data_IF_348260012245
#
_entry.id   IF_348260012245
#
_cell.length_a   1.000
_cell.length_b   1.000
_cell.length_c   1.000
_cell.angle_alpha   90.00
_cell.angle_beta   90.00
_cell.angle_gamma   90.00
#
_symmetry.space_group_name_H-M   'P 1'
#
loop_
_entity.id
_entity.type
_entity.pdbx_description
1 polymer ?
#
# COMPACT_ATOMS: atom_id res chain seq x y z
N UNK A 1 9.30 7.73 -28.19
CA UNK A 1 8.27 7.75 -27.38
C UNK A 1 9.24 9.17 -26.11
N UNK A 2 8.18 9.62 -25.88
CA UNK A 2 8.64 10.63 -24.80
C UNK A 2 8.37 10.03 -23.17
N UNK A 3 9.45 9.77 -23.06
CA UNK A 3 9.12 9.20 -21.57
C UNK A 3 8.27 10.03 -20.93
N UNK A 4 7.06 9.86 -20.25
CA UNK A 4 6.33 9.95 -19.44
C UNK A 4 6.62 10.54 -17.84
N UNK A 5 7.19 11.50 -17.68
CA UNK A 5 7.63 11.95 -16.87
C UNK A 5 6.52 12.37 -15.35
N UNK A 6 6.97 12.03 -14.26
CA UNK A 6 6.11 12.28 -13.03
C UNK A 6 6.32 13.16 -12.67
N UNK A 7 5.65 14.20 -12.27
CA UNK A 7 6.06 15.31 -11.57
C UNK A 7 6.02 15.18 -9.39
N UNK A 8 6.78 16.12 -8.77
CA UNK A 8 6.92 15.39 -6.90
C UNK A 8 5.34 15.58 -6.54
N UNK A 9 4.50 16.08 -7.11
CA UNK A 9 3.34 16.49 -7.04
C UNK A 9 2.40 14.70 -7.01
N UNK A 10 2.53 14.41 -8.16
CA UNK A 10 2.01 13.22 -8.47
C UNK A 10 2.93 11.83 -7.87
N UNK A 11 3.73 11.99 -7.53
CA UNK A 11 4.69 11.10 -6.38
C UNK A 11 4.10 11.19 -5.48
N UNK A 12 3.88 12.25 -4.77
CA UNK A 12 2.76 12.52 -3.43
C UNK A 12 1.37 11.86 -3.11
N UNK A 13 0.95 11.87 -4.47
CA UNK A 13 -0.51 11.59 -4.23
C UNK A 13 -0.38 9.63 -4.49
N UNK A 14 0.82 9.07 -5.55
CA UNK A 14 0.62 7.53 -5.59
C UNK A 14 1.57 7.27 -3.93
N UNK A 15 2.12 8.11 -3.77
CA UNK A 15 2.61 7.86 -2.26
C UNK A 15 2.19 7.71 -1.00
N UNK A 16 1.28 8.72 -1.11
CA UNK A 16 -0.07 8.68 -0.14
C UNK A 16 -1.65 7.77 0.01
N UNK A 17 -1.76 7.01 -1.05
CA UNK A 17 -2.82 6.33 -1.94
C UNK A 17 -2.38 4.94 -1.73
N UNK A 18 -0.65 5.14 -2.06
CA UNK A 18 -0.53 3.36 -1.91
C UNK A 18 -0.38 2.75 0.00
N UNK A 19 -0.11 3.51 0.74
CA UNK A 19 0.29 3.33 1.93
C UNK A 19 -1.19 3.24 2.94
N UNK A 20 -1.11 1.64 3.43
CA UNK A 20 -2.32 1.21 4.37
C UNK A 20 -3.15 0.18 3.61
N UNK A 21 -3.71 0.78 2.58
CA UNK A 21 -5.28 0.38 1.51
C UNK A 21 -6.43 -0.62 2.91
N UNK A 22 -5.77 -1.86 3.05
CA UNK A 22 -6.70 -2.33 3.22
C UNK A 22 -6.85 -2.59 5.07
N UNK A 23 -5.34 -2.38 5.16
CA UNK A 23 -4.62 -2.54 6.49
C UNK A 23 -5.36 -1.56 7.70
N UNK A 24 -5.72 -0.46 6.99
CA UNK A 24 -6.32 0.89 7.50
C UNK A 24 -7.33 0.64 8.34
N UNK A 25 -8.33 -0.21 7.72
CA UNK A 25 -9.67 -0.81 8.25
C UNK A 25 -9.85 -2.03 9.11
N UNK A 26 -8.51 -2.92 9.18
CA UNK A 26 -8.65 -4.31 9.57
C UNK A 26 -7.18 -4.23 10.56
N UNK A 27 -6.38 -3.63 10.95
CA UNK A 27 -5.44 -3.33 11.96
C UNK A 27 -5.59 -2.48 12.76
N UNK A 28 -6.45 -1.35 12.75
CA UNK A 28 -6.54 -0.24 13.66
C UNK A 28 -6.85 -0.46 15.12
N UNK A 29 -7.81 -1.21 15.27
CA UNK A 29 -8.25 -2.34 16.11
C UNK A 29 -7.30 -2.79 17.04
N UNK A 30 -6.55 -3.42 16.54
CA UNK A 30 -5.62 -4.43 16.62
C UNK A 30 -4.11 -3.79 17.23
N UNK A 31 -3.95 -2.67 16.31
CA UNK A 31 -2.89 -1.44 17.67
C UNK A 31 -3.67 -0.84 18.40
N UNK A 32 -4.72 -0.56 18.68
CA UNK A 32 -5.76 0.24 19.57
C UNK A 32 -5.24 -1.09 20.62
N UNK A 33 -6.04 -2.12 20.51
CA UNK A 33 -5.75 -2.89 21.66
C UNK A 33 -4.33 -3.26 22.01
N UNK A 34 -3.59 -3.23 20.73
CA UNK A 34 -1.94 -3.76 21.79
C UNK A 34 -1.77 -2.54 22.41
N UNK A 35 -1.77 -1.30 22.52
CA UNK A 35 -1.04 -0.07 22.50
C UNK A 35 -2.26 0.69 23.53
N UNK A 36 -3.32 0.13 23.86
CA UNK A 36 -4.37 0.74 24.57
C UNK A 36 -4.87 2.24 23.97
N UNK A 37 -5.08 3.13 24.59
CA UNK A 37 -5.84 4.82 24.80
C UNK A 37 -3.80 5.27 23.73
N UNK A 38 -3.13 4.62 23.94
CA UNK A 38 -1.46 5.37 23.71
C UNK A 38 -1.57 4.90 21.96
N UNK A 39 -2.45 4.55 21.28
CA UNK A 39 -1.98 3.99 20.12
C UNK A 39 -1.66 4.73 18.87
N UNK A 40 -2.14 6.05 19.63
CA UNK A 40 -1.61 7.54 18.76
C UNK A 40 -0.70 8.34 18.68
N UNK A 41 0.26 8.04 19.90
CA UNK A 41 1.44 8.44 20.09
C UNK A 41 2.61 6.77 19.77
N UNK A 42 2.10 5.71 19.66
CA UNK A 42 2.85 4.83 18.96
C UNK A 42 3.09 4.88 17.32
N UNK A 43 1.42 5.30 16.70
CA UNK A 43 1.70 5.73 15.27
C UNK A 43 2.06 6.60 15.04
N UNK A 44 2.38 7.71 15.61
CA UNK A 44 3.32 8.81 15.44
C UNK A 44 4.91 8.64 15.13
N UNK A 45 5.35 7.55 16.25
CA UNK A 45 6.75 6.68 16.32
C UNK A 45 6.82 5.81 15.69
N UNK A 46 5.88 5.16 15.09
CA UNK A 46 6.05 4.24 13.90
C UNK A 46 6.03 5.19 12.54
N UNK A 47 5.19 6.25 12.28
CA UNK A 47 5.52 7.11 10.99
C UNK A 47 6.83 7.85 11.02
N UNK A 48 7.33 7.96 12.02
CA UNK A 48 8.64 9.09 11.98
C UNK A 48 9.84 8.13 12.03
N UNK A 49 9.60 6.29 12.35
CA UNK A 49 10.73 5.40 12.01
C UNK A 49 10.69 5.38 10.45
N UNK A 50 9.11 4.74 9.90
CA UNK A 50 8.72 5.09 8.35
C UNK A 50 9.68 6.29 7.58
N UNK A 51 9.64 7.00 7.84
CA UNK A 51 9.70 8.01 7.47
C UNK A 51 11.34 8.52 7.35
N UNK A 52 12.08 8.07 8.47
CA UNK A 52 13.40 8.12 8.86
C UNK A 52 14.09 6.64 7.60
N UNK A 53 13.22 5.29 7.86
CA UNK A 53 13.86 4.04 6.73
C UNK A 53 13.33 4.79 5.20
N UNK A 54 12.50 5.43 5.03
CA UNK A 54 12.49 6.22 3.77
C UNK A 54 13.90 7.08 3.03
N UNK A 55 14.35 7.27 4.50
CA UNK A 55 15.66 8.02 3.27
C UNK A 55 16.35 7.91 2.08
N UNK A 56 17.01 6.79 2.20
CA UNK A 56 17.71 6.58 0.83
C UNK A 56 16.95 6.45 -0.39
N UNK A 57 15.64 6.48 -0.34
CA UNK A 57 14.83 6.45 -1.46
C UNK A 57 14.89 7.96 -2.36
N UNK A 58 14.81 8.67 -2.18
CA UNK A 58 14.61 9.95 -2.89
C UNK A 58 16.56 9.96 -3.90
N UNK A 59 17.00 9.42 -3.14
CA UNK A 59 18.30 8.78 -3.79
C UNK A 59 18.87 8.10 -5.02
N UNK A 60 17.40 6.72 -4.70
CA UNK A 60 17.58 5.75 -5.06
C UNK A 60 16.14 6.00 -6.78
N UNK A 61 15.33 7.27 -6.51
CA UNK A 61 14.55 7.33 -7.71
C UNK A 61 15.14 8.40 -8.28
N UNK A 62 15.93 9.43 -7.80
CA UNK A 62 16.55 10.63 -8.96
C UNK A 62 18.10 10.55 -9.37
N UNK A 63 18.78 9.57 -9.27
CA UNK A 63 20.18 9.15 -9.88
C UNK A 63 20.38 8.65 -11.23
N UNK A 64 19.38 8.50 -11.97
CA UNK A 64 19.88 7.90 -13.34
C UNK A 64 18.70 8.19 -14.48
N UNK A 65 19.04 9.00 -15.78
CA UNK A 65 18.41 8.87 -15.92
C UNK A 65 18.01 7.59 -17.34
N UNK A 66 17.11 7.49 -17.60
CA UNK A 66 17.03 6.46 -18.77
C UNK A 66 16.78 5.05 -18.43
N UNK A 67 17.53 4.50 -16.94
CA UNK A 67 17.15 3.30 -16.44
C UNK A 67 16.44 2.85 -15.66
N UNK A 68 15.69 2.11 -15.84
CA UNK A 68 14.62 1.30 -14.99
C UNK A 68 14.98 1.01 -14.20
N UNK A 69 14.11 0.44 -12.71
CA UNK A 69 13.88 -0.52 -11.57
C UNK A 69 14.81 -1.39 -11.94
N UNK A 70 14.28 -2.59 -12.69
CA UNK A 70 14.80 -3.97 -13.27
C UNK A 70 16.56 -3.64 -13.42
N UNK A 71 16.66 -2.76 -14.65
CA UNK A 71 17.72 -2.72 -14.72
C UNK A 71 19.12 -2.59 -14.11
N UNK A 72 19.04 -1.31 -12.87
CA UNK A 72 19.35 -0.94 -11.77
C UNK A 72 19.47 -1.97 -10.71
N UNK A 73 18.63 -2.87 -10.67
CA UNK A 73 18.98 -3.64 -10.06
C UNK A 73 19.70 -5.29 -10.19
N UNK A 74 19.28 -5.34 -11.77
CA UNK A 74 20.29 -6.41 -11.65
C UNK A 74 22.04 -5.90 -11.89
N UNK A 75 22.20 -4.53 -11.84
CA UNK A 75 23.36 -4.09 -12.10
C UNK A 75 23.65 -3.81 -11.12
N UNK A 76 23.31 -3.72 -9.33
CA UNK A 76 23.48 -3.57 -8.13
C UNK A 76 23.66 -5.08 -7.36
N UNK A 77 23.01 -6.44 -8.06
CA UNK A 77 22.74 -8.07 -7.48
C UNK A 77 23.93 -8.15 -8.53
N UNK A 78 23.84 -8.15 -9.74
CA UNK A 78 24.44 -9.20 -10.70
C UNK A 78 23.47 -9.83 -11.20
N UNK A 79 23.37 -10.46 -12.26
CA UNK A 79 22.53 -11.26 -12.87
C UNK A 79 21.53 -12.72 -12.23
N UNK A 80 22.66 -13.07 -11.42
CA UNK A 80 22.23 -14.39 -10.75
C UNK A 80 21.38 -14.31 -9.90
N UNK A 81 21.63 -13.34 -8.83
CA UNK A 81 21.47 -12.89 -7.59
C UNK A 81 20.30 -11.83 -8.06
N UNK A 82 20.11 -10.89 -8.64
CA UNK A 82 19.05 -10.13 -8.94
C UNK A 82 18.06 -10.64 -9.91
N UNK A 83 17.81 -11.75 -10.59
CA UNK A 83 16.80 -12.50 -10.90
C UNK A 83 16.24 -13.27 -9.78
N UNK A 84 17.00 -13.51 -9.26
CA UNK A 84 16.32 -14.26 -7.54
C UNK A 84 15.43 -13.48 -7.14
N UNK A 85 16.18 -12.67 -6.71
CA UNK A 85 15.45 -11.58 -5.73
C UNK A 85 14.59 -11.03 -6.33
N UNK A 86 14.34 -10.28 -7.68
CA UNK A 86 13.18 -9.97 -8.89
C UNK A 86 11.93 -11.04 -8.45
N UNK A 87 12.16 -12.13 -8.95
CA UNK A 87 10.84 -13.50 -8.50
C UNK A 87 10.61 -13.38 -7.51
N UNK A 88 10.92 -12.92 -6.24
CA UNK A 88 10.93 -13.10 -4.62
C UNK A 88 10.34 -11.88 -4.86
N UNK A 89 10.29 -10.77 -5.35
CA UNK A 89 9.40 -9.77 -5.30
C UNK A 89 8.18 -9.86 -5.97
N UNK A 90 8.43 -10.23 -7.15
CA UNK A 90 7.23 -10.75 -7.95
C UNK A 90 6.26 -11.66 -7.41
N UNK A 91 6.75 -12.77 -7.03
CA UNK A 91 5.72 -13.24 -5.72
C UNK A 91 5.11 -13.00 -4.99
N UNK A 92 6.01 -12.14 -4.11
CA UNK A 92 5.46 -11.04 -2.78
C UNK A 92 4.50 -10.17 -3.14
N UNK A 93 4.45 -9.39 -4.43
CA UNK A 93 3.72 -8.81 -4.81
C UNK A 93 2.09 -9.21 -5.48
N UNK A 94 2.43 -10.44 -6.21
CA UNK A 94 1.42 -11.09 -6.58
C UNK A 94 0.31 -11.92 -5.33
N UNK A 95 1.21 -12.60 -4.34
CA UNK A 95 0.42 -12.97 -2.97
C UNK A 95 -0.36 -11.88 -2.21
N UNK A 96 0.50 -10.09 -2.20
CA UNK A 96 0.20 -8.95 -1.76
C UNK A 96 -1.07 -8.56 -2.62
N UNK A 97 -1.69 -8.37 -3.37
CA UNK A 97 -2.67 -8.37 -5.05
C UNK A 97 -3.36 -9.05 -4.23
N UNK A 98 -3.19 -10.77 -4.44
CA UNK A 98 -4.19 -11.51 -3.89
C UNK A 98 -4.48 -11.20 -2.47
N UNK A 99 -3.83 -10.93 -1.77
CA UNK A 99 -4.39 -10.71 0.05
C UNK A 99 -6.13 -9.46 -0.32
N UNK A 100 -4.90 -8.54 -0.84
CA UNK A 100 -5.74 -7.46 -1.12
C UNK A 100 -7.19 -7.91 -1.85
N UNK A 101 -7.41 -8.77 -2.75
CA UNK A 101 -8.30 -8.85 -3.51
C UNK A 101 -9.48 -9.83 -2.61
N UNK A 102 -8.65 -10.49 -1.58
CA UNK A 102 -9.47 -11.41 -0.77
C UNK A 102 -9.98 -10.40 0.24
N UNK A 103 -9.70 -9.94 0.84
CA UNK A 103 -9.67 -9.25 1.83
C UNK A 103 -11.24 -7.91 1.24
N UNK A 104 -10.86 -7.20 0.52
CA UNK A 104 -12.41 -6.62 0.14
C UNK A 104 -13.39 -7.82 -0.55
N UNK A 105 -13.13 -9.16 -1.06
CA UNK A 105 -14.32 -9.84 -0.95
C UNK A 105 -14.83 -10.19 0.58
N UNK A 106 -14.00 -9.95 1.62
CA UNK A 106 -14.66 -10.83 3.07
C UNK A 106 -15.19 -9.12 3.10
N UNK A 107 -14.97 -8.26 2.86
CA UNK A 107 -15.51 -6.59 3.50
C UNK A 107 -17.02 -6.98 2.56
N UNK A 108 -16.63 -7.08 1.23
CA UNK A 108 -18.22 -7.10 0.18
C UNK A 108 -19.45 -8.35 0.74
N UNK A 109 -18.62 -9.16 0.79
CA UNK A 109 -19.45 -10.40 1.90
C UNK A 109 -20.05 -9.98 3.22
N UNK A 110 -19.28 -9.65 4.16
CA UNK A 110 -20.13 -8.97 4.99
C UNK A 110 -20.87 -8.01 5.28
N UNK A 111 -20.65 -6.88 4.45
CA UNK A 111 -21.30 -5.57 4.50
C UNK A 111 -22.68 -5.63 3.17
N UNK A 112 -22.56 -5.95 2.31
CA UNK A 112 -23.51 -5.75 1.01
C UNK A 112 -24.55 -6.90 0.64
N UNK A 113 -23.25 -7.99 0.59
CA UNK A 113 -23.79 -9.25 -0.53
C UNK A 113 -23.79 -10.66 0.35
N UNK A 114 -24.10 -10.95 1.56
CA UNK A 114 -23.88 -12.13 2.34
C UNK A 114 -24.00 -13.10 1.18
N UNK A 115 -23.03 -14.58 1.16
CA UNK A 115 -23.08 -15.54 -0.02
C UNK A 115 -22.45 -15.59 -1.50
N UNK A 116 -21.97 -14.04 -1.88
CA UNK A 116 -22.05 -13.62 -3.18
C UNK A 116 -20.53 -14.65 -3.36
N UNK A 117 -20.84 -15.22 -4.37
CA UNK A 117 -19.70 -15.71 -5.14
C UNK A 117 -18.42 -15.10 -5.61
N UNK A 118 -17.28 -15.45 -5.41
CA UNK A 118 -15.98 -14.63 -4.95
C UNK A 118 -15.81 -14.37 -6.71
N UNK A 119 -16.31 -15.31 -7.22
CA UNK A 119 -15.99 -14.56 -8.58
C UNK A 119 -16.38 -13.61 -9.77
N UNK A 120 -17.69 -13.30 -8.58
CA UNK A 120 -18.87 -12.08 -9.28
C UNK A 120 -17.81 -10.76 -9.04
N UNK A 121 -17.13 -10.79 -8.21
CA UNK A 121 -16.80 -9.71 -7.88
C UNK A 121 -15.24 -9.13 -8.10
N UNK A 122 -14.50 -10.68 -8.31
CA UNK A 122 -13.05 -10.61 -7.95
C UNK A 122 -12.58 -10.21 -9.43
N UNK A 123 -13.57 -10.90 -10.65
CA UNK A 123 -13.01 -11.08 -11.77
C UNK A 123 -13.64 -9.52 -12.95
N UNK A 124 -14.52 -9.07 -12.28
CA UNK A 124 -14.54 -7.57 -13.26
C UNK A 124 -13.65 -6.71 -12.93
N UNK A 125 -13.41 -6.56 -11.46
CA UNK A 125 -12.69 -6.37 -10.61
C UNK A 125 -11.30 -5.91 -11.10
N UNK A 126 -10.65 -7.03 -11.12
CA UNK A 126 -8.83 -7.21 -11.93
C UNK A 126 -9.22 -7.32 -13.44
N UNK A 127 -10.32 -7.59 -14.09
CA UNK A 127 -10.20 -6.70 -15.79
C UNK A 127 -10.34 -5.12 -15.51
N UNK A 128 -10.62 -4.79 -14.85
CA UNK A 128 -10.85 -2.91 -14.67
C UNK A 128 -9.49 -2.67 -14.28
N UNK A 129 -8.84 -3.28 -13.67
CA UNK A 129 -7.36 -2.83 -13.30
C UNK A 129 -6.43 -3.01 -14.15
N UNK A 130 -6.44 -4.47 -14.77
CA UNK A 130 -5.82 -4.76 -16.05
C UNK A 130 -6.06 -3.75 -17.26
N UNK A 131 -7.30 -2.97 -17.48
CA UNK A 131 -7.46 -2.07 -18.59
C UNK A 131 -6.98 -0.85 -18.27
N UNK A 132 -7.03 -0.58 -16.91
CA UNK A 132 -6.52 0.68 -16.46
C UNK A 132 -5.10 0.90 -16.65
N UNK A 133 -4.39 -0.56 -16.15
CA UNK A 133 -3.04 -0.80 -15.83
C UNK A 133 -2.29 -0.89 -17.29
N UNK A 134 -3.01 -1.39 -17.96
CA UNK A 134 -2.34 -1.55 -19.48
C UNK A 134 -2.37 -0.21 -20.10
N UNK A 135 -3.65 0.35 -20.04
CA UNK A 135 -3.76 1.46 -21.37
C UNK A 135 -3.40 2.94 -20.34
N UNK A 136 -3.54 3.06 -19.30
CA UNK A 136 -3.46 4.00 -18.74
C UNK A 136 -2.08 4.64 -18.40
N UNK A 137 -1.08 3.94 -18.17
CA UNK A 137 0.35 4.12 -17.77
C UNK A 137 0.22 4.93 -16.45
N UNK A 138 1.81 5.32 -16.36
CA UNK A 138 1.96 5.55 -15.21
C UNK A 138 1.51 7.21 -14.28
N UNK A 139 0.64 8.06 -15.40
CA UNK A 139 -0.09 9.22 -15.27
C UNK A 139 -1.43 8.77 -14.40
N UNK A 140 -1.82 8.33 -15.65
CA UNK A 140 -3.63 7.74 -15.18
C UNK A 140 -3.28 7.17 -13.65
N UNK A 141 -2.53 6.11 -13.19
CA UNK A 141 -2.21 5.54 -11.93
C UNK A 141 -2.24 6.96 -10.78
N UNK A 142 -0.99 8.04 -11.64
CA UNK A 142 -1.46 9.23 -10.32
C UNK A 142 -2.29 9.79 -10.39
N UNK A 143 -3.39 10.08 -11.39
CA UNK A 143 -4.91 10.46 -11.58
C UNK A 143 -5.82 9.75 -10.12
N UNK A 144 -5.79 8.86 -10.43
CA UNK A 144 -6.63 7.92 -9.63
C UNK A 144 -6.32 8.07 -8.06
N UNK A 145 -4.98 8.19 -7.79
CA UNK A 145 -4.03 8.01 -6.27
C UNK A 145 -4.80 9.66 -5.98
N UNK A 146 -4.97 10.35 -6.29
CA UNK A 146 -4.70 11.75 -6.50
C UNK A 146 -6.91 11.94 -5.65
N UNK A 147 -7.54 11.17 -7.31
CA UNK A 147 -8.75 10.61 -6.47
C UNK A 147 -9.32 9.79 -5.29
N UNK A 148 -8.07 8.85 -5.45
CA UNK A 148 -8.34 8.57 -3.73
C UNK A 148 -8.27 9.22 -2.30
N UNK A 149 -6.72 10.54 -2.28
CA UNK A 149 -6.62 11.60 -1.61
C UNK A 149 -7.70 12.12 -1.59
N UNK A 150 -8.13 12.60 -2.29
CA UNK A 150 -10.07 13.23 -2.46
C UNK A 150 -11.06 12.69 -1.50
N UNK A 151 -11.14 11.60 -1.85
CA UNK A 151 -11.94 10.73 -1.45
C UNK A 151 -11.68 10.10 0.11
N UNK A 152 -10.56 9.98 0.32
CA UNK A 152 -10.09 9.97 1.83
C UNK A 152 -10.52 10.88 2.94
N UNK A 153 -10.27 12.18 2.17
CA UNK A 153 -9.94 13.44 3.28
C UNK A 153 -11.37 13.53 3.27
N UNK A 154 -12.50 13.41 2.12
CA UNK A 154 -13.91 13.72 2.86
C UNK A 154 -14.26 12.68 3.33
N UNK A 155 -14.15 11.48 3.27
CA UNK A 155 -14.77 10.27 3.97
C UNK A 155 -14.07 10.50 5.46
N UNK A 156 -12.74 11.08 5.81
CA UNK A 156 -12.08 11.25 6.81
C UNK A 156 -13.21 12.79 7.27
N UNK A 157 -13.34 13.50 6.97
CA UNK A 157 -14.50 14.86 7.18
C UNK A 157 -15.87 13.97 7.58
N UNK A 158 -16.32 13.78 7.05
CA UNK A 158 -18.05 12.77 7.02
C UNK A 158 -17.61 12.25 8.45
N UNK A 159 -16.67 10.95 8.73
CA UNK A 159 -16.43 10.43 10.03
C UNK A 159 -16.44 11.97 10.89
N UNK A 160 -15.54 12.76 11.53
CA UNK A 160 -15.32 13.66 12.20
C UNK A 160 -16.23 14.54 12.41
N UNK A 161 -17.49 14.90 11.34
CA UNK A 161 -18.87 15.67 11.60
C UNK A 161 -19.78 14.75 12.18
N UNK A 162 -19.91 13.64 11.52
CA UNK A 162 -20.59 12.48 11.75
C UNK A 162 -20.61 11.79 13.77
N UNK A 163 -19.28 11.99 13.80
CA UNK A 163 -19.19 11.29 15.23
C UNK A 163 -19.47 12.14 16.25
N UNK A 164 -19.28 13.90 15.82
CA UNK A 164 -19.81 14.93 16.60
C UNK A 164 -20.37 14.52 17.76
N UNK A 165 -22.07 14.25 18.07
CA UNK A 165 -22.70 13.98 18.69
C UNK A 165 -22.32 12.86 19.59
N UNK A 166 -21.60 11.84 18.97
CA UNK A 166 -21.35 10.65 19.92
C UNK A 166 -20.06 10.47 20.81
N UNK A 167 -19.48 11.44 20.15
CA UNK A 167 -17.87 11.44 20.94
C UNK A 167 -17.93 11.95 22.25
N UNK A 168 -17.40 11.07 23.01
CA UNK A 168 -17.07 11.28 24.35
C UNK A 168 -15.46 11.42 24.77
N UNK A 169 -15.05 12.23 25.07
CA UNK A 169 -13.43 12.45 25.78
C UNK A 169 -13.21 11.81 26.57
N UNK A 170 -14.14 11.81 27.38
CA UNK A 170 -13.77 10.54 28.38
C UNK A 170 -12.96 9.11 28.36
N UNK A 171 -13.54 8.77 27.01
CA UNK A 171 -13.22 7.39 26.56
C UNK A 171 -11.42 7.08 26.18
N UNK A 172 -11.27 8.25 25.93
CA UNK A 172 -9.50 8.30 25.00
C UNK A 172 -8.91 8.45 26.39
N UNK A 173 -9.51 9.28 27.83
CA UNK A 173 -9.00 9.29 29.16
C UNK A 173 -8.68 8.33 30.00
N UNK A 174 -7.22 7.88 30.67
CA UNK A 174 -6.40 8.68 30.30
C UNK A 174 -5.13 8.91 28.90
N UNK A 175 -5.11 9.83 28.20
CA UNK A 175 -4.53 10.42 26.66
C UNK A 175 -3.13 9.18 26.48
N UNK A 176 -2.54 8.78 28.25
CA UNK A 176 -0.97 8.28 28.32
C UNK A 176 -1.62 6.65 29.12
N UNK A 177 -1.29 5.85 28.74
CA UNK A 177 -1.65 4.59 29.14
C UNK A 177 -0.64 3.57 29.87
N UNK A 178 0.18 3.95 29.44
CA UNK A 178 1.74 3.29 29.33
C UNK A 178 2.68 3.17 28.13
N UNK A 179 3.57 2.20 28.26
CA UNK A 179 3.97 1.46 27.00
C UNK A 179 2.89 0.25 26.64
N UNK A 180 2.96 0.24 25.42
CA UNK A 180 1.82 -1.08 24.91
C UNK A 180 2.82 -2.48 26.04
N UNK A 181 2.17 -3.42 25.89
CA UNK A 181 2.64 -4.55 26.65
C UNK A 181 3.94 -5.56 25.39
N UNK A 182 3.50 -5.01 24.52
CA UNK A 182 4.34 -5.95 23.17
C UNK A 182 4.69 -5.11 22.03
N UNK A 183 5.56 -4.10 23.07
CA UNK A 183 6.02 -2.78 22.04
C UNK A 183 6.64 -3.51 20.65
N UNK A 184 7.42 -4.79 20.65
CA UNK A 184 7.42 -5.32 19.33
C UNK A 184 6.66 -5.77 18.29
N UNK A 185 5.54 -6.27 18.72
CA UNK A 185 4.15 -7.07 18.20
C UNK A 185 3.34 -5.91 17.28
N UNK A 186 3.58 -4.41 18.36
CA UNK A 186 2.76 -2.77 18.22
C UNK A 186 3.72 -2.32 17.09
N UNK A 187 4.71 -2.74 17.05
CA UNK A 187 5.28 -2.04 16.30
C UNK A 187 5.32 -2.44 14.70
N UNK A 188 5.50 -3.75 14.75
CA UNK A 188 5.59 -4.92 13.85
C UNK A 188 4.06 -4.57 13.26
N UNK A 189 3.12 -4.63 13.71
CA UNK A 189 1.56 -4.63 13.25
C UNK A 189 1.04 -3.29 12.83
N UNK A 190 1.88 -2.47 13.32
CA UNK A 190 1.63 -0.72 12.90
C UNK A 190 2.00 -0.53 12.09
N UNK A 191 3.48 -0.97 11.57
CA UNK A 191 4.05 -0.98 10.01
C UNK A 191 3.28 -1.46 9.47
N UNK A 192 2.43 -1.83 9.46
CA UNK A 192 1.89 -3.00 8.22
C UNK A 192 0.56 -1.49 8.04
N UNK A 193 0.69 -0.41 8.49
CA UNK A 193 -0.44 0.62 8.32
C UNK A 193 0.46 1.45 7.18
N UNK A 194 2.03 1.05 6.53
CA UNK A 194 2.53 1.66 5.90
C UNK A 194 2.92 0.78 4.70
N UNK A 195 2.22 -0.40 4.92
CA UNK A 195 2.96 -1.33 3.68
C UNK A 195 2.38 -0.77 2.43
N UNK A 196 3.36 -0.40 1.28
CA UNK A 196 2.68 -0.13 -0.09
C UNK A 196 3.49 1.19 -0.21
N UNK A 197 4.53 1.92 0.58
CA UNK A 197 5.71 2.61 0.27
C UNK A 197 6.86 2.29 -0.29
N UNK A 198 6.77 1.00 -0.12
CA UNK A 198 8.44 0.62 -0.67
C UNK A 198 8.18 0.16 -2.21
N UNK A 199 6.62 0.69 -2.95
CA UNK A 199 6.64 -0.10 -3.88
C UNK A 199 6.76 0.98 -5.11
N UNK A 200 7.04 3.03 -3.99
CA UNK A 200 7.60 3.53 -5.20
C UNK A 200 8.81 3.20 -5.44
N UNK A 201 9.37 2.45 -5.21
CA UNK A 201 11.09 2.34 -5.68
C UNK A 201 11.16 1.66 -7.31
N UNK A 202 9.70 1.10 -7.84
CA UNK A 202 9.72 0.75 -9.07
C UNK A 202 9.36 1.99 -9.81
N UNK A 203 8.91 3.32 -9.34
CA UNK A 203 8.55 4.46 -10.64
C UNK A 203 10.26 4.93 -10.44
N UNK A 204 11.28 4.51 -10.00
CA UNK A 204 12.32 5.40 -10.38
C UNK A 204 12.56 5.54 -11.93
N UNK A 205 11.97 5.15 -13.21
CA UNK A 205 11.97 5.43 -14.60
C UNK A 205 11.13 6.32 -14.61
N UNK A 206 10.23 6.68 -14.04
CA UNK A 206 9.99 7.99 -14.24
C UNK A 206 9.81 9.05 -13.06
N UNK A 207 10.86 9.10 -12.15
CA UNK A 207 11.10 10.08 -11.26
C UNK A 207 12.64 10.23 -11.36
N UNK A 208 13.48 9.86 -12.55
CA UNK A 208 15.09 10.08 -13.22
C UNK A 208 14.86 12.15 -13.33
N UNK A 209 14.41 12.44 -13.19
CA UNK A 209 14.29 13.78 -13.56
C UNK A 209 13.82 14.92 -12.52
N UNK A 210 13.28 14.39 -11.40
CA UNK A 210 13.30 15.11 -10.11
C UNK A 210 14.22 15.39 -9.09
N UNK A 211 14.33 16.67 -8.25
CA UNK A 211 15.46 16.63 -7.71
C UNK A 211 15.16 15.95 -6.19
N UNK A 212 16.04 15.10 -5.81
CA UNK A 212 15.85 14.49 -4.88
C UNK A 212 15.28 15.26 -3.34
N UNK A 213 15.40 16.44 -3.37
CA UNK A 213 14.78 17.55 -2.07
C UNK A 213 13.20 17.66 -2.46
N UNK A 214 13.31 17.51 -3.54
CA UNK A 214 11.36 17.56 -4.14
C UNK A 214 11.10 16.17 -3.92
N UNK A 215 11.66 14.83 -4.16
CA UNK A 215 11.17 13.43 -4.29
C UNK A 215 11.09 13.51 -2.69
N UNK A 216 11.58 13.82 -1.78
CA UNK A 216 12.19 13.68 -0.51
C UNK A 216 11.01 14.16 0.19
N UNK A 217 10.35 15.40 -0.03
CA UNK A 217 9.33 16.13 0.56
C UNK A 217 8.42 15.45 -0.10
N UNK A 218 7.89 14.80 -0.80
CA UNK A 218 6.66 14.19 -1.47
C UNK A 218 6.57 13.18 -0.60
N UNK A 219 7.49 12.29 -0.66
CA UNK A 219 7.37 11.01 0.88
C UNK A 219 7.31 11.34 2.02
N UNK A 220 8.18 12.31 2.21
CA UNK A 220 7.95 12.55 3.85
C UNK A 220 6.03 13.03 3.72
N UNK A 221 6.03 14.40 3.24
CA UNK A 221 4.63 14.63 3.27
C UNK A 221 3.39 13.69 2.84
N UNK A 222 3.95 12.97 2.59
CA UNK A 222 2.56 11.68 1.78
C UNK A 222 2.98 10.25 3.32
N UNK A 223 4.00 10.27 3.81
CA UNK A 223 3.79 9.80 5.55
C UNK A 223 3.18 10.55 6.26
N UNK A 224 3.09 12.01 6.49
CA UNK A 224 2.66 12.87 7.48
C UNK A 224 1.56 12.65 7.03
N UNK A 225 0.49 12.89 6.07
CA UNK A 225 -0.53 13.20 5.63
C UNK A 225 -1.12 11.35 5.92
N UNK A 226 -0.25 10.47 5.54
CA UNK A 226 -0.62 8.94 6.04
C UNK A 226 -0.82 8.63 8.15
N UNK A 227 -0.32 9.21 8.58
CA UNK A 227 0.02 9.34 10.24
C UNK A 227 -1.66 10.21 10.52
N UNK A 228 -1.59 11.34 10.00
CA UNK A 228 -2.85 12.39 10.56
C UNK A 228 -3.54 11.27 10.20
N UNK A 229 -4.16 11.04 9.42
CA UNK A 229 -5.44 10.09 9.19
C UNK A 229 -5.28 9.17 9.72
N UNK A 230 -4.38 8.26 10.36
CA UNK A 230 -4.05 7.27 11.03
C UNK A 230 -4.57 7.98 12.52
N UNK A 231 -3.84 8.43 13.24
CA UNK A 231 -4.04 9.71 14.32
C UNK A 231 -5.68 9.91 14.80
N UNK A 232 -6.68 10.98 13.63
CA UNK A 232 -7.96 10.91 13.54
C UNK A 232 -8.69 9.70 13.54
N UNK A 233 -8.17 9.13 12.66
CA UNK A 233 -9.38 7.39 12.88
C UNK A 233 -9.28 6.50 14.37
N UNK A 234 -7.80 6.54 15.03
CA UNK A 234 -7.11 5.98 16.45
C UNK A 234 -8.63 6.49 17.19
N UNK A 235 -8.55 7.91 17.24
CA UNK A 235 -8.93 8.92 17.85
C UNK A 235 -10.43 8.83 18.08
N UNK A 236 -11.08 8.78 16.78
CA UNK A 236 -12.84 8.62 16.43
C UNK A 236 -12.73 7.40 17.06
N UNK A 237 -12.06 5.99 16.73
CA UNK A 237 -12.60 5.26 17.51
C UNK A 237 -12.34 4.58 18.58
N UNK A 238 -11.35 5.22 19.30
CA UNK A 238 -11.50 5.57 21.14
C UNK A 238 -12.74 6.26 21.45
N UNK A 239 -12.77 7.33 20.86
CA UNK A 239 -13.75 8.50 21.47
C UNK A 239 -15.34 7.96 21.14
N UNK A 240 -15.29 6.74 20.42
CA UNK A 240 -17.30 6.69 20.26
C UNK A 240 -17.27 5.05 20.71
N UNK A 241 -16.19 4.30 20.57
CA UNK A 241 -16.71 2.91 21.68
C UNK A 241 -15.53 2.41 22.80
N UNK A 242 -14.81 3.42 22.80
CA UNK A 242 -13.66 3.06 24.18
C UNK A 242 -13.06 1.82 23.99
N UNK A 243 -11.63 2.18 24.56
CA UNK A 243 -11.26 1.15 24.76
C UNK A 243 -11.55 -0.30 25.07
N UNK A 244 -12.08 -0.43 26.15
CA UNK A 244 -12.66 -1.67 26.26
C UNK A 244 -13.70 -2.54 25.82
N UNK A 245 -14.31 -1.56 24.23
CA UNK A 245 -15.05 -2.44 23.82
C UNK A 245 -14.41 -2.81 22.45
N UNK A 246 -13.32 -2.14 22.28
CA UNK A 246 -12.95 -2.08 20.96
C UNK A 246 -12.06 -3.61 21.52
N UNK A 247 -11.52 -3.83 22.60
CA UNK A 247 -10.91 -5.36 23.47
C UNK A 247 -11.89 -6.64 23.23
N UNK A 248 -13.46 -6.32 23.53
CA UNK A 248 -14.36 -7.11 23.48
C UNK A 248 -15.02 -7.62 22.59
N UNK A 249 -14.84 -6.77 21.07
CA UNK A 249 -15.20 -6.94 19.75
C UNK A 249 -14.45 -6.51 18.65
N UNK A 250 -14.20 -7.74 17.64
CA UNK A 250 -13.53 -7.36 16.29
C UNK A 250 -14.11 -6.49 15.50
N UNK A 251 -13.86 -5.29 16.27
CA UNK A 251 -14.58 -3.89 15.10
C UNK A 251 -13.56 -3.28 13.73
N UNK A 252 -14.33 -3.77 12.52
CA UNK A 252 -13.76 -2.90 11.49
C UNK A 252 -13.73 -1.76 11.29
N UNK A 253 -12.77 -1.10 11.14
CA UNK A 253 -13.50 0.53 10.46
C UNK A 253 -14.65 1.12 9.60
N UNK A 254 -15.14 -0.30 9.06
CA UNK A 254 -16.46 -0.42 9.02
C UNK A 254 -17.87 0.40 9.61
N UNK A 255 -17.54 -0.85 10.83
CA UNK A 255 -18.39 -0.96 11.82
C UNK A 255 -18.60 0.75 12.08
N UNK A 256 -18.37 1.37 11.83
CA UNK A 256 -17.88 2.94 12.53
C UNK A 256 -18.65 3.96 11.25
N UNK A 257 -18.77 3.19 10.01
CA UNK A 257 -19.78 4.15 9.40
C UNK A 257 -21.47 3.38 10.10
N UNK A 258 -21.40 2.50 10.26
CA UNK A 258 -22.80 2.20 10.96
C UNK A 258 -23.22 2.82 12.35
N UNK A 259 -22.29 3.37 13.01
CA UNK A 259 -22.82 3.50 14.43
C UNK A 259 -22.98 5.66 14.22
N UNK A 260 -22.80 6.09 13.01
CA UNK A 260 -23.06 7.71 12.17
C UNK A 260 -24.13 7.67 11.92
N UNK A 261 -25.11 8.07 12.16
CA UNK A 261 -26.00 8.66 11.71
C UNK A 261 -26.09 10.28 10.85
N UNK A 262 -26.30 10.41 9.86
CA UNK A 262 -26.47 11.74 9.07
C UNK A 262 -27.94 11.97 8.93
N UNK A 263 -28.75 12.97 9.67
CA UNK A 263 -30.47 13.10 9.26
C UNK A 263 -30.57 13.07 7.18
N UNK A 264 -29.59 13.22 6.48
CA UNK A 264 -29.90 13.18 4.93
C UNK A 264 -28.70 12.55 4.67
N UNK A 265 -28.46 11.52 5.05
CA UNK A 265 -27.45 10.05 4.95
C UNK A 265 -28.18 8.76 5.46
N UNK A 266 -29.37 7.92 4.84
CA UNK A 266 -29.02 6.75 5.71
C UNK A 266 -28.01 5.45 5.78
N UNK A 267 -27.48 5.38 3.81
CA UNK A 267 -26.68 4.52 4.20
C UNK A 267 -24.97 4.67 3.96
N UNK A 268 -24.44 5.68 5.23
CA UNK A 268 -23.10 5.59 4.97
C UNK A 268 -22.27 4.94 4.97
N UNK A 269 -22.19 3.80 5.63
CA UNK A 269 -21.58 2.50 5.18
C UNK A 269 -21.44 1.98 3.87
N UNK A 270 -22.40 1.91 2.90
CA UNK A 270 -22.10 2.03 1.66
C UNK A 270 -20.92 2.91 1.18
N UNK A 271 -21.17 3.82 1.36
CA UNK A 271 -20.42 5.16 0.65
C UNK A 271 -19.04 4.72 1.50
N UNK A 272 -18.74 4.52 2.82
CA UNK A 272 -17.23 3.91 2.98
C UNK A 272 -16.77 3.01 2.07
N UNK A 273 -17.70 1.93 2.11
CA UNK A 273 -17.27 0.28 1.67
C UNK A 273 -16.87 1.50 -0.33
N UNK A 274 -17.65 1.74 -0.47
CA UNK A 274 -17.44 2.25 -1.89
C UNK A 274 -16.09 2.95 -2.28
N UNK A 275 -15.85 3.81 -1.20
CA UNK A 275 -14.34 4.82 -1.01
C UNK A 275 -13.08 3.71 -1.18
N UNK A 276 -13.86 2.30 -0.19
CA UNK A 276 -12.66 1.73 0.08
C UNK A 276 -12.13 0.85 -0.84
N UNK A 277 -13.20 0.29 -1.96
CA UNK A 277 -13.07 -0.53 -3.39
C UNK A 277 -12.88 0.57 -4.29
N UNK A 278 -12.39 1.62 -4.69
CA UNK A 278 -12.00 2.56 -5.30
C UNK A 278 -10.50 2.80 -4.66
N UNK A 279 -10.22 2.78 -3.33
CA UNK A 279 -9.09 2.93 -3.31
C UNK A 279 -8.21 1.59 -3.31
N UNK A 280 -8.70 0.93 -2.89
CA UNK A 280 -8.10 -1.19 -3.46
C UNK A 280 -8.39 -1.51 -4.60
N UNK A 281 -8.77 -0.48 -5.92
CA UNK A 281 -8.72 -0.69 -7.14
C UNK A 281 -7.73 0.54 -7.71
N UNK A 282 -7.40 1.30 -6.98
CA UNK A 282 -6.23 1.94 -7.57
C UNK A 282 -4.93 1.15 -7.43
N UNK A 283 -4.95 0.57 -5.97
CA UNK A 283 -3.56 0.01 -5.48
C UNK A 283 -3.25 -1.38 -6.56
N UNK A 284 -4.54 -2.43 -6.72
CA UNK A 284 -4.10 -3.04 -7.58
C UNK A 284 -4.11 -2.11 -8.95
N UNK A 285 -4.09 -1.95 -9.56
CA UNK A 285 -3.60 -1.42 -10.82
C UNK A 285 -2.70 -1.35 -10.44
N UNK A 286 -1.98 -0.34 -9.87
CA UNK A 286 -0.72 -0.16 -9.76
C UNK A 286 0.65 -1.56 -9.22
N UNK A 287 -0.39 -2.26 -8.45
CA UNK A 287 0.68 -3.72 -8.20
C UNK A 287 0.41 -4.92 -9.54
N UNK A 288 -0.49 -4.76 -10.15
CA UNK A 288 -0.64 -5.39 -11.04
C UNK A 288 0.09 -5.02 -12.38
N UNK A 289 0.29 -3.35 -12.44
CA UNK A 289 1.44 -2.80 -13.17
C UNK A 289 2.33 -3.08 -12.78
N UNK A 290 3.00 -3.12 -11.98
CA UNK A 290 4.90 -3.68 -11.99
C UNK A 290 4.60 -4.64 -11.59
N UNK A 291 4.35 -5.68 -11.42
CA UNK A 291 4.17 -7.34 -12.04
C UNK A 291 4.36 -7.18 -13.64
N UNK A 292 3.01 -6.90 -14.14
CA UNK A 292 3.13 -7.00 -15.44
C UNK A 292 4.52 -6.69 -16.12
N UNK A 293 5.16 -5.59 -15.70
CA UNK A 293 6.50 -4.76 -16.03
C UNK A 293 7.69 -5.40 -15.81
N UNK A 294 7.59 -5.98 -14.46
CA UNK A 294 8.52 -7.03 -14.02
C UNK A 294 8.74 -8.18 -15.20
N UNK A 295 7.14 -9.32 -15.25
CA UNK A 295 7.02 -10.22 -15.90
C UNK A 295 7.70 -10.29 -17.49
N UNK A 296 7.38 -8.65 -17.72
CA UNK A 296 8.14 -8.94 -19.22
C UNK A 296 9.29 -8.72 -19.65
N UNK A 297 9.74 -8.06 -18.88
CA UNK A 297 11.44 -7.94 -18.33
C UNK A 297 12.56 -8.88 -17.88
N UNK A 298 11.76 -10.23 -16.59
CA UNK A 298 12.54 -10.70 -16.46
C UNK A 298 12.02 -12.30 -16.87
N UNK A 299 11.15 -12.81 -16.78
CA UNK A 299 10.48 -13.74 -17.58
C UNK A 299 10.25 -13.94 -19.21
N UNK A 300 8.93 -13.76 -19.51
CA UNK A 300 8.86 -13.18 -20.36
C UNK A 300 8.53 -12.39 -21.41
N UNK A 301 9.74 -12.34 -21.97
CA UNK A 301 9.88 -10.93 -23.05
C UNK A 301 9.27 -10.82 -24.27
N UNK A 302 8.93 -12.11 -24.57
CA UNK A 302 8.33 -12.37 -26.02
C UNK A 302 6.94 -11.83 -26.25
N UNK A 303 6.39 -12.05 -25.20
CA UNK A 303 4.98 -12.36 -25.30
C UNK A 303 4.29 -10.84 -25.80
N UNK A 304 2.95 -9.83 -26.04
CA UNK A 304 2.60 -9.13 -25.67
C UNK A 304 2.73 -8.78 -24.67
N UNK A 305 2.36 -7.42 -24.35
CA UNK A 305 2.07 -6.60 -23.48
C UNK A 305 0.81 -6.84 -22.72
N UNK A 306 -0.10 -7.06 -23.10
CA UNK A 306 -1.41 -7.56 -22.86
C UNK A 306 -1.56 -8.95 -22.05
N UNK A 307 -0.53 -10.10 -22.90
CA UNK A 307 -0.68 -11.41 -22.57
C UNK A 307 0.15 -11.09 -20.39
N UNK A 308 0.93 -10.05 -20.18
CA UNK A 308 1.81 -9.81 -18.79
C UNK A 308 0.67 -9.13 -17.80
N UNK A 309 -0.11 -8.09 -18.05
CA UNK A 309 -1.31 -8.20 -17.57
C UNK A 309 -1.85 -8.98 -16.97
N UNK A 310 -2.30 -10.05 -18.34
CA UNK A 310 -3.30 -11.04 -17.75
C UNK A 310 -2.93 -12.33 -17.29
N UNK A 311 -1.99 -12.38 -17.51
CA UNK A 311 -0.91 -13.44 -16.55
C UNK A 311 -0.63 -12.80 -15.40
N UNK A 312 -0.20 -11.87 -15.13
CA UNK A 312 -0.37 -10.89 -13.51
C UNK A 312 -2.02 -10.89 -12.82
N UNK A 313 -2.57 -11.00 -13.84
CA UNK A 313 -3.85 -11.00 -13.14
C UNK A 313 -4.94 -11.98 -12.29
N UNK A 314 -4.18 -12.81 -13.44
CA UNK A 314 -4.91 -14.70 -13.05
C UNK A 314 -3.93 -15.32 -11.85
N UNK A 315 -2.91 -14.99 -11.70
CA UNK A 315 -2.34 -15.17 -10.08
C UNK A 315 -2.81 -14.56 -9.58
N UNK A 316 -2.94 -13.50 -9.28
CA UNK A 316 -3.59 -12.90 -8.06
C UNK A 316 -4.85 -13.45 -7.92
N UNK A 317 -5.82 -13.20 -8.99
CA UNK A 317 -6.76 -14.36 -9.20
C UNK A 317 -6.79 -15.76 -8.35
N UNK A 318 -5.73 -16.52 -8.87
CA UNK A 318 -5.69 -17.79 -8.54
C UNK A 318 -5.19 -17.84 -6.63
N UNK A 319 -4.20 -16.74 -6.51
CA UNK A 319 -3.66 -16.70 -4.81
C UNK A 319 -5.05 -16.28 -3.87
N UNK A 320 -5.50 -15.28 -4.31
CA UNK A 320 -6.87 -15.12 -3.71
C UNK A 320 -8.23 -15.71 -4.09
N UNK A 321 -8.49 -16.82 -4.59
CA UNK A 321 -9.09 -18.11 -4.42
C UNK A 321 -8.80 -18.82 -3.52
N UNK A 322 -7.38 -19.18 -3.70
CA UNK A 322 -6.25 -20.33 -2.54
C UNK A 322 -6.73 -19.91 -1.65
N UNK A 323 -6.17 -18.29 -0.72
CA UNK A 323 -6.76 -17.73 0.27
C UNK A 323 -8.13 -18.08 0.92
N UNK A 324 -9.47 -17.40 -0.14
CA UNK A 324 -10.68 -17.52 0.14
C UNK A 324 -10.59 -19.17 0.48
N UNK A 325 -10.28 -19.98 0.05
CA UNK A 325 -10.58 -21.71 -0.32
C UNK A 325 -9.72 -21.83 1.00
N UNK A 326 -9.06 -21.99 1.64
CA UNK A 326 -7.92 -22.50 2.59
C UNK A 326 -7.86 -21.71 3.56
N UNK A 327 -8.72 -20.61 3.89
CA UNK A 327 -8.76 -19.31 4.88
C UNK A 327 -7.47 -18.93 5.60
N UNK A 328 -6.26 -19.10 4.51
CA UNK A 328 -4.83 -18.59 4.89
C UNK A 328 -4.64 -17.25 5.36
N UNK A 329 -5.77 -16.53 5.23
CA UNK A 329 -5.54 -14.95 5.47
C UNK A 329 -4.83 -14.58 6.78
N UNK A 330 -5.19 -15.07 7.76
CA UNK A 330 -4.67 -14.65 9.29
C UNK A 330 -2.94 -15.29 9.24
N UNK A 331 -2.65 -16.24 8.32
CA UNK A 331 -1.35 -16.41 8.60
C UNK A 331 -0.71 -15.58 7.67
N UNK A 332 -0.93 -15.15 6.11
CA UNK A 332 -0.42 -14.47 5.83
C UNK A 332 -0.21 -12.73 6.18
N UNK A 333 -1.55 -12.17 6.88
CA UNK A 333 -1.38 -10.66 7.78
C UNK A 333 -0.20 -10.89 8.48
N UNK A 334 0.11 -11.69 9.33
CA UNK A 334 1.32 -11.91 10.24
C UNK A 334 2.47 -11.28 10.04
N UNK A 335 2.86 -12.50 8.40
CA UNK A 335 3.81 -11.58 7.67
C UNK A 335 4.20 -10.51 6.95
N UNK A 336 2.67 -9.88 6.29
CA UNK A 336 2.84 -9.07 5.84
C UNK A 336 3.94 -7.55 6.23
N UNK A 337 3.75 -7.56 7.63
CA UNK A 337 4.53 -6.60 8.46
C UNK A 337 6.19 -7.07 8.03
N UNK A 338 6.67 -8.07 8.40
CA UNK A 338 7.28 -8.78 7.91
C UNK A 338 8.31 -8.10 6.94
N UNK A 339 7.36 -8.24 5.92
CA UNK A 339 7.96 -8.21 4.44
C UNK A 339 8.09 -6.95 4.35
N UNK A 340 7.29 -5.83 4.58
CA UNK A 340 7.51 -4.22 5.03
C UNK A 340 8.93 -3.90 5.69
N UNK A 341 9.70 -4.29 6.81
CA UNK A 341 10.06 -3.97 7.58
C UNK A 341 11.68 -4.42 7.06
N UNK A 342 11.22 -5.72 6.17
CA UNK A 342 12.41 -6.62 5.53
C UNK A 342 12.75 -5.53 4.23
N UNK A 343 11.74 -5.39 3.68
CA UNK A 343 12.44 -4.44 2.60
C UNK A 343 12.97 -3.13 2.49
N UNK A 344 12.04 -2.36 3.93
CA UNK A 344 12.57 -0.99 4.40
C UNK A 344 14.03 -0.67 5.09
N UNK A 345 14.38 -2.16 5.94
CA UNK A 345 15.15 -2.14 6.62
C UNK A 345 16.68 -3.02 5.63
N UNK A 346 16.15 -3.69 5.11
CA UNK A 346 17.49 -4.53 4.54
C UNK A 346 17.20 -4.85 3.21
N UNK A 347 16.60 -4.39 2.58
CA UNK A 347 16.31 -4.35 0.94
C UNK A 347 16.94 -3.00 0.26
N UNK A 348 16.47 -1.91 1.17
CA UNK A 348 16.21 -0.87 0.26
C UNK A 348 17.66 0.18 0.51
N UNK A 349 18.26 0.08 1.91
CA UNK A 349 19.74 0.44 2.13
C UNK A 349 20.75 -0.32 1.22
N UNK A 350 20.47 -1.69 1.33
CA UNK A 350 21.54 -2.80 0.49
C UNK A 350 21.98 -2.34 -1.02
N UNK A 351 20.15 -1.82 -1.14
CA UNK A 351 20.05 -1.81 -2.89
C UNK A 351 20.91 -0.64 -3.39
N UNK A 352 20.37 0.36 -2.36
CA UNK A 352 21.32 1.70 -2.43
C UNK A 352 22.88 1.92 -2.44
N UNK A 353 23.27 1.37 -1.48
CA UNK A 353 24.85 0.59 -1.52
C UNK A 353 25.35 -0.39 -2.71
N UNK A 354 24.83 -1.20 -2.94
CA UNK A 354 25.38 -1.89 -4.07
C UNK A 354 25.05 -1.13 -5.39
N UNK A 355 24.18 -0.08 -5.49
CA UNK A 355 24.24 0.62 -6.81
C UNK A 355 25.31 1.48 -6.66
N UNK A 356 25.41 2.61 -5.28
CA UNK A 356 26.77 3.17 -5.59
C UNK A 356 27.81 2.45 -5.96
N UNK A 357 28.32 1.48 -5.62
CA UNK A 357 29.55 0.11 -5.53
C UNK A 357 29.54 0.30 -7.26
N UNK A 358 28.79 -0.19 -7.66
CA UNK A 358 28.30 -0.55 -8.94
C UNK A 358 28.80 0.41 -10.01
N UNK A 359 28.23 1.58 -9.74
CA UNK A 359 28.81 3.01 -10.24
C UNK A 359 29.98 3.49 -10.64
N UNK A 360 31.22 3.22 -9.31
CA UNK A 360 32.18 3.35 -8.89
C UNK A 360 33.37 2.44 -9.83
N UNK A 361 32.50 1.40 -9.88
CA UNK A 361 33.40 -0.01 -10.33
C UNK A 361 33.71 0.46 -12.01
N UNK A 362 32.70 1.60 -12.97
CA UNK A 362 32.38 1.78 -14.17
C UNK A 362 31.82 0.70 -14.83
N UNK A 363 31.36 -0.78 -14.28
CA UNK A 363 30.96 -1.57 -14.50
C UNK A 363 29.79 -1.20 -15.47
N UNK A 364 30.06 -1.48 -16.87
CA UNK A 364 29.25 -1.36 -17.51
C UNK A 364 28.25 -2.57 -17.43
N UNK A 365 26.79 -2.29 -17.11
CA UNK A 365 25.21 -2.66 -16.81
C UNK A 365 25.39 -3.85 -17.93
N UNK A 366 25.43 -4.93 -17.81
CA UNK A 366 24.80 -5.76 -18.93
C UNK A 366 23.58 -5.45 -19.45
N UNK A 367 23.46 -5.14 -20.67
CA UNK A 367 22.54 -4.65 -21.36
C UNK A 367 21.86 -5.49 -21.46
N UNK A 368 20.58 -5.69 -20.45
CA UNK A 368 19.85 -7.10 -20.30
C UNK A 368 18.54 -7.14 -21.44
N UNK A 369 19.59 -7.54 -22.68
CA UNK A 369 18.77 -7.37 -24.41
C UNK A 369 18.95 -6.74 -24.71
N UNK A 370 20.19 -6.57 -26.29
CA UNK A 370 20.15 -5.56 -27.16
C UNK A 370 19.27 -5.62 -27.72
N UNK A 371 17.91 -4.79 -27.89
CA UNK A 371 17.38 -4.67 -28.84
C UNK A 371 18.19 -4.15 -29.87
N UNK A 372 18.33 -4.95 -30.59
CA UNK A 372 18.74 -5.04 -32.32
C UNK A 372 17.34 -4.55 -32.49
N UNK A 373 17.16 -3.07 -33.09
CA UNK A 373 16.32 -2.55 -33.81
C UNK A 373 16.14 -3.35 -35.30
#
# INVERSE_FOLDING_TARGET
MTQERLTAWQLFYIASGTMGCINFYLMMDQLIDMSSTSAYMVLLAIGAVIGLLCMPMPSLLTREEGKDFTASHMAAFGTFFGVFILILFLASLILAGGMMLNEMMQILDRYQTPNLEYYWIAVPLMLVCAVVAGKGGVRVLAGLFFIVLCLRIFETGLLVLGVTSSFELRSILPLWSGLPERPGAAIARGSALFSGIEMLVFLRLYTAGLKARSVRGAIWSAVGAHCAFLIIGSWLMLGICGFDMIRLVDLTTIDFYRVISFQFFEQLDEVGISIQLFWTLSTLAFVLWINATMLRKAVFRRWPEAMHYGTAALLMLAVAAGLWEFRLNQLLQKWQPIVLLVMLCVYIPIYGLLLARARKSGQRVPTVGGESS
#
